data_IF_264236293385
#
_entry.id   IF_264236293385
#
_cell.length_a   1.000
_cell.length_b   1.000
_cell.length_c   1.000
_cell.angle_alpha   90.00
_cell.angle_beta   90.00
_cell.angle_gamma   90.00
#
_symmetry.space_group_name_H-M   'P 1'
#
loop_
_entity.id
_entity.type
_entity.pdbx_description
1 polymer ?
#
# COMPACT_ATOMS: atom_id res chain seq x y z
N UNK A 1 18.88 3.51 12.52
CA UNK A 1 19.11 3.05 10.63
C UNK A 1 17.41 3.23 10.46
N UNK A 2 17.62 4.36 9.30
CA UNK A 2 16.62 4.91 8.28
C UNK A 2 16.45 4.23 7.07
N UNK A 3 14.90 4.29 6.85
CA UNK A 3 14.44 3.67 5.56
C UNK A 3 13.81 4.93 4.84
N UNK A 4 14.09 5.44 3.91
CA UNK A 4 13.84 6.77 2.92
C UNK A 4 12.57 6.47 2.05
N UNK A 5 11.66 6.73 1.88
CA UNK A 5 10.81 6.04 0.25
C UNK A 5 10.16 7.72 0.15
N UNK A 6 10.09 7.54 -1.50
CA UNK A 6 9.62 8.67 -2.18
C UNK A 6 8.15 8.26 -2.59
N UNK A 7 7.14 9.17 -3.15
CA UNK A 7 6.02 8.30 -3.81
C UNK A 7 5.92 9.10 -5.00
N UNK A 8 5.52 8.12 -6.33
CA UNK A 8 4.88 8.28 -7.55
C UNK A 8 3.27 8.59 -7.36
N UNK A 9 2.87 9.52 -8.17
CA UNK A 9 1.53 9.60 -8.61
C UNK A 9 1.01 9.94 -9.56
N UNK A 10 1.96 9.63 -10.42
CA UNK A 10 2.29 9.36 -12.12
C UNK A 10 2.40 8.06 -13.10
N UNK A 11 3.08 7.06 -12.26
CA UNK A 11 3.14 5.79 -12.95
C UNK A 11 4.33 5.82 -12.72
N UNK A 12 4.88 6.08 -11.78
CA UNK A 12 6.98 6.44 -11.70
C UNK A 12 7.54 7.32 -12.71
N UNK A 13 6.67 8.28 -13.20
CA UNK A 13 7.19 9.10 -14.01
C UNK A 13 7.87 10.26 -13.08
N UNK A 14 7.39 10.61 -12.40
CA UNK A 14 8.11 11.55 -11.23
C UNK A 14 8.19 11.32 -9.81
N UNK A 15 8.47 11.59 -8.71
CA UNK A 15 8.71 11.05 -7.56
C UNK A 15 8.49 12.67 -6.54
N UNK A 16 7.92 12.25 -5.62
CA UNK A 16 7.70 13.68 -4.38
C UNK A 16 8.71 13.80 -3.78
N UNK A 17 8.86 14.36 -2.80
CA UNK A 17 9.92 14.43 -1.34
C UNK A 17 10.39 13.16 -1.27
N UNK A 18 11.70 12.81 -0.78
CA UNK A 18 11.57 12.36 0.10
C UNK A 18 11.03 12.46 1.70
N UNK A 19 10.86 10.96 2.42
CA UNK A 19 10.51 10.83 3.65
C UNK A 19 11.21 9.47 4.30
N UNK A 20 12.12 10.16 5.37
CA UNK A 20 12.71 9.31 6.86
C UNK A 20 12.02 8.67 7.63
N UNK A 21 12.13 7.34 7.28
CA UNK A 21 11.47 7.00 8.80
C UNK A 21 12.22 5.80 9.45
N UNK A 22 12.21 5.83 11.04
CA UNK A 22 13.36 5.02 11.88
C UNK A 22 12.53 4.16 11.72
N UNK A 23 14.21 2.61 11.40
CA UNK A 23 13.78 1.46 11.32
C UNK A 23 14.22 0.50 12.63
N UNK A 24 14.80 1.46 13.92
CA UNK A 24 15.19 0.95 15.11
C UNK A 24 13.99 1.33 15.88
N UNK A 25 13.06 0.73 15.90
CA UNK A 25 11.90 1.23 17.70
C UNK A 25 12.18 0.28 18.17
N UNK A 26 13.01 0.19 19.36
CA UNK A 26 13.39 -1.21 20.20
C UNK A 26 12.83 -0.01 21.10
N UNK A 27 12.21 0.68 21.58
CA UNK A 27 11.22 1.47 22.39
C UNK A 27 9.71 0.75 22.47
N UNK A 28 9.55 0.60 21.34
CA UNK A 28 7.83 0.65 20.63
C UNK A 28 7.42 -0.92 19.87
N UNK A 29 7.64 -2.08 20.32
CA UNK A 29 7.40 -2.96 19.04
C UNK A 29 5.70 -2.72 18.04
N UNK A 30 6.37 -2.96 17.01
CA UNK A 30 4.61 -2.67 16.14
C UNK A 30 3.54 -4.05 16.59
N UNK A 31 2.83 -3.71 17.22
CA UNK A 31 1.36 -5.06 16.79
C UNK A 31 1.53 -5.60 15.79
N UNK A 32 1.31 -6.69 15.37
CA UNK A 32 0.64 -6.93 14.56
C UNK A 32 -0.32 -6.37 13.70
N UNK A 33 -0.66 -5.92 12.58
CA UNK A 33 -2.00 -5.59 12.46
C UNK A 33 -2.97 -6.36 12.76
N UNK A 34 -3.99 -6.26 13.32
CA UNK A 34 -5.60 -6.47 13.63
C UNK A 34 -6.69 -6.56 12.71
N UNK A 35 -6.19 -6.76 11.30
CA UNK A 35 -6.56 -7.17 10.13
C UNK A 35 -5.63 -6.85 8.71
N UNK A 36 -5.35 -7.89 8.12
CA UNK A 36 -4.52 -7.37 6.81
C UNK A 36 -5.95 -6.80 6.17
N UNK A 37 -6.92 -6.04 6.10
CA UNK A 37 -8.21 -5.75 5.65
C UNK A 37 -7.43 -3.93 5.08
N UNK A 38 -6.83 -3.80 4.32
CA UNK A 38 -5.76 -2.63 3.61
C UNK A 38 -7.29 -1.96 3.14
N UNK A 39 -7.60 -0.22 2.74
CA UNK A 39 -8.63 0.40 2.61
C UNK A 39 -9.08 -0.58 1.48
N UNK A 40 -10.66 -0.99 0.78
CA UNK A 40 -10.62 -0.90 -0.28
C UNK A 40 -10.09 0.07 -1.08
N UNK A 41 -9.99 -0.24 -2.04
CA UNK A 41 -9.39 0.56 -3.76
C UNK A 41 -11.11 1.54 -3.84
N UNK A 42 -10.40 2.49 -3.55
CA UNK A 42 -11.37 3.43 -3.73
C UNK A 42 -11.82 4.32 -5.59
N UNK A 43 -10.64 3.32 -6.73
CA UNK A 43 -10.53 4.18 -7.57
C UNK A 43 -11.78 3.54 -8.47
N UNK A 44 -12.49 4.63 -9.57
CA UNK A 44 -14.07 3.99 -9.88
C UNK A 44 -13.61 3.06 -10.62
N UNK A 45 -12.54 1.98 -10.57
CA UNK A 45 -12.59 0.61 -11.46
C UNK A 45 -13.50 -0.25 -10.13
N UNK A 46 -12.70 -0.06 -8.60
CA UNK A 46 -13.07 -0.69 -7.46
C UNK A 46 -14.49 -0.13 -6.89
N UNK A 47 -14.48 0.92 -7.03
CA UNK A 47 -15.48 1.56 -6.36
C UNK A 47 -17.07 1.35 -7.00
N UNK A 48 -17.41 1.02 -8.73
CA UNK A 48 -18.59 0.61 -8.59
C UNK A 48 -18.79 -0.60 -8.92
N UNK A 49 -19.94 -0.77 -8.47
CA UNK A 49 -20.70 -2.49 -8.52
C UNK A 49 -20.74 -3.13 -9.80
N UNK A 50 -19.51 -3.18 -10.65
CA UNK A 50 -18.92 -3.61 -12.05
C UNK A 50 -18.73 -5.51 -11.04
N UNK A 51 -19.51 -6.05 -11.64
CA UNK A 51 -18.84 -7.56 -11.43
C UNK A 51 -17.32 -8.32 -10.86
N UNK A 52 -17.46 -8.63 -9.95
CA UNK A 52 -16.13 -9.84 -9.60
C UNK A 52 -15.64 -9.81 -10.82
N UNK A 53 -14.59 -9.03 -10.67
CA UNK A 53 -13.31 -10.00 -12.05
C UNK A 53 -12.62 -11.08 -11.43
N UNK A 54 -12.46 -11.98 -11.86
CA UNK A 54 -11.60 -13.12 -10.93
C UNK A 54 -10.32 -12.82 -10.95
N UNK A 55 -9.50 -12.77 -9.40
CA UNK A 55 -8.16 -12.40 -9.65
C UNK A 55 -7.31 -13.25 -10.54
N UNK A 56 -6.17 -13.17 -11.02
CA UNK A 56 -5.44 -13.60 -11.98
C UNK A 56 -5.10 -15.08 -11.52
N UNK A 57 -5.21 -15.11 -10.21
CA UNK A 57 -4.86 -16.35 -9.10
C UNK A 57 -6.07 -17.78 -9.72
N UNK A 58 -7.35 -17.23 -10.22
CA UNK A 58 -8.54 -18.04 -10.58
C UNK A 58 -8.12 -19.37 -11.56
N UNK A 59 -7.74 -19.18 -12.54
CA UNK A 59 -7.26 -19.24 -13.99
C UNK A 59 -6.69 -20.84 -13.35
N UNK A 60 -6.49 -21.51 -13.11
CA UNK A 60 -5.85 -23.31 -13.16
C UNK A 60 -6.73 -23.92 -12.68
#
# INVERSE_FOLDING_TARGET
>A
MTMTVRVSRDGGRTYGGEVAFPTDRSDKPLTPAASAAWPPCECPRCSSPITHHPTRKEMT
#
